data_IF_905310056826
#
_entry.id   IF_905310056826
#
_cell.length_a   1.000
_cell.length_b   1.000
_cell.length_c   1.000
_cell.angle_alpha   90.00
_cell.angle_beta   90.00
_cell.angle_gamma   90.00
#
_symmetry.space_group_name_H-M   'P 1'
#
loop_
_entity.id
_entity.type
_entity.pdbx_description
1 polymer ?
#
# COMPACT_ATOMS: atom_id res chain seq x y z
N UNK A 1 -4.47 -20.71 -5.50
CA UNK A 1 -4.22 -20.51 -3.96
C UNK A 1 -5.03 -19.52 -3.12
N UNK A 2 -6.58 -20.07 -2.91
CA UNK A 2 -7.27 -19.19 -2.59
C UNK A 2 -6.84 -18.96 -0.91
N UNK A 3 -5.98 -17.38 -0.66
CA UNK A 3 -5.43 -17.03 0.47
C UNK A 3 -7.55 -16.12 0.61
N UNK A 4 -7.99 -16.49 1.59
CA UNK A 4 -8.96 -15.64 2.03
C UNK A 4 -9.34 -16.14 3.32
N UNK A 5 -8.86 -14.84 4.07
CA UNK A 5 -9.47 -14.54 5.70
C UNK A 5 -8.92 -13.24 6.05
N UNK A 6 -8.47 -12.73 5.51
CA UNK A 6 -7.61 -11.42 5.71
C UNK A 6 -7.73 -10.61 4.69
N UNK A 7 -8.12 -9.01 4.44
CA UNK A 7 -7.71 -7.90 3.55
C UNK A 7 -6.43 -8.50 2.99
N UNK A 8 -5.97 -8.17 1.63
CA UNK A 8 -5.09 -8.52 1.05
C UNK A 8 -3.96 -6.94 1.39
N UNK A 9 -2.62 -7.10 1.08
CA UNK A 9 -1.63 -5.99 1.77
C UNK A 9 -2.57 -4.99 1.06
N UNK A 10 -2.63 -4.79 -0.38
CA UNK A 10 -2.92 -3.61 -1.27
C UNK A 10 -4.44 -3.04 -0.98
N UNK A 11 -5.30 -4.01 -0.13
CA UNK A 11 -6.60 -3.07 0.35
C UNK A 11 -6.29 -2.58 1.81
N UNK A 12 -5.67 -3.33 2.43
CA UNK A 12 -5.22 -2.58 3.86
C UNK A 12 -4.17 -1.84 3.85
N UNK A 13 -3.29 -1.06 2.77
CA UNK A 13 -2.87 -0.34 2.14
C UNK A 13 -3.47 1.16 1.78
N UNK A 14 -4.78 0.46 1.09
CA UNK A 14 -5.70 1.43 0.42
C UNK A 14 -6.63 2.09 1.90
N UNK A 15 -6.94 1.13 2.70
CA UNK A 15 -7.73 1.47 4.15
C UNK A 15 -7.17 2.57 4.47
N UNK A 16 -5.61 2.25 5.36
CA UNK A 16 -4.78 2.95 5.97
C UNK A 16 -4.68 4.23 5.16
N UNK A 17 -4.60 4.10 4.45
CA UNK A 17 -4.14 5.60 3.30
C UNK A 17 -5.95 6.29 3.98
N UNK A 18 -6.87 5.70 3.41
CA UNK A 18 -8.41 6.71 3.42
C UNK A 18 -8.48 6.91 4.73
N UNK A 19 -8.50 6.00 5.84
CA UNK A 19 -8.03 6.26 7.35
C UNK A 19 -7.57 7.61 7.66
N UNK A 20 -6.50 8.01 7.13
CA UNK A 20 -5.32 8.98 7.16
C UNK A 20 -5.64 10.36 6.38
N UNK A 21 -6.81 10.15 5.80
CA UNK A 21 -6.85 10.83 4.87
C UNK A 21 -6.42 11.85 4.21
N UNK A 22 -5.33 10.54 3.44
CA UNK A 22 -4.33 10.89 2.26
C UNK A 22 -4.62 10.50 0.93
N UNK A 23 -4.24 11.44 0.27
CA UNK A 23 -4.63 10.77 -1.33
C UNK A 23 -3.29 10.03 -1.57
N UNK A 24 -3.47 9.41 -2.55
CA UNK A 24 -2.42 8.44 -3.35
C UNK A 24 -0.63 9.22 -3.32
N UNK A 25 -0.92 10.07 -3.79
CA UNK A 25 -0.13 11.33 -4.08
C UNK A 25 0.64 11.35 -2.83
N UNK A 26 -0.38 11.74 -1.67
CA UNK A 26 0.30 12.36 -0.56
C UNK A 26 1.13 11.09 0.09
N UNK A 27 0.33 9.75 -0.47
CA UNK A 27 0.99 8.55 1.03
C UNK A 27 2.65 8.74 -0.10
N UNK A 28 2.36 8.24 -1.41
CA UNK A 28 3.89 8.44 -2.46
C UNK A 28 5.18 9.28 -2.18
N UNK A 29 4.57 10.67 -1.40
CA UNK A 29 5.60 11.61 -1.23
C UNK A 29 5.94 11.31 0.12
N UNK A 30 4.75 10.95 1.39
CA UNK A 30 5.14 10.64 2.68
C UNK A 30 6.53 9.01 2.38
N UNK A 31 5.90 8.09 1.76
CA UNK A 31 7.21 7.27 1.65
C UNK A 31 8.51 7.08 0.40
N UNK A 32 8.26 8.56 -0.28
CA UNK A 32 9.42 8.42 -1.46
C UNK A 32 9.03 7.40 -1.98
N UNK A 33 8.25 7.33 -2.71
CA UNK A 33 7.62 6.35 -3.81
C UNK A 33 6.85 7.02 -4.64
N UNK A 34 6.40 6.65 -6.06
CA UNK A 34 5.99 7.10 -7.18
C UNK A 34 4.47 6.94 -6.86
N UNK A 35 3.93 7.94 -7.16
CA UNK A 35 2.24 7.61 -7.47
C UNK A 35 1.78 6.11 -8.04
N UNK A 36 2.53 5.94 -9.25
CA UNK A 36 2.26 4.76 -10.02
C UNK A 36 2.56 3.42 -9.04
N UNK A 37 3.86 3.26 -8.27
CA UNK A 37 3.78 2.64 -7.01
C UNK A 37 3.06 1.90 -6.36
N UNK A 38 2.55 3.54 -4.79
CA UNK A 38 1.15 3.20 -4.93
C UNK A 38 0.47 2.72 -5.31
N UNK A 39 -0.19 2.97 -6.18
CA UNK A 39 -1.49 2.23 -7.17
C UNK A 39 -1.49 1.08 -7.40
N UNK A 40 0.11 0.96 -7.48
CA UNK A 40 0.29 -1.11 -8.11
C UNK A 40 0.10 -1.50 -6.82
N UNK A 41 0.66 -1.35 -5.95
CA UNK A 41 0.48 -1.57 -4.32
C UNK A 41 -1.33 -2.08 -4.34
N UNK A 42 -1.59 -0.59 -4.29
CA UNK A 42 -2.95 -1.03 -3.49
C UNK A 42 -4.07 -1.80 -4.05
N UNK A 43 -3.41 -1.89 -5.93
CA UNK A 43 -4.50 -2.82 -6.28
C UNK A 43 -3.97 -4.81 -6.56
N UNK A 44 -2.85 -4.71 -5.63
CA UNK A 44 -2.04 -6.06 -5.79
C UNK A 44 -1.46 -6.17 -7.05
N UNK A 45 -1.42 -5.32 -7.99
CA UNK A 45 -0.54 -5.51 -9.43
C UNK A 45 0.90 -5.77 -9.84
N UNK A 46 1.49 -5.38 -8.30
CA UNK A 46 2.88 -5.50 -7.92
C UNK A 46 2.78 -5.52 -6.25
N UNK A 47 3.54 -6.45 -5.57
CA UNK A 47 3.65 -5.92 -4.40
C UNK A 47 5.43 -5.51 -3.83
N UNK A 48 5.29 -4.94 -2.45
CA UNK A 48 6.72 -4.59 -2.55
C UNK A 48 7.54 -6.05 -1.93
N UNK A 49 8.81 -6.10 -2.43
CA UNK A 49 9.66 -7.08 -2.40
C UNK A 49 9.75 -7.29 -0.98
N UNK A 50 10.90 -6.02 -0.65
CA UNK A 50 11.07 -5.91 0.91
C UNK A 50 10.56 -5.79 2.14
N UNK A 51 10.79 -6.23 2.79
CA UNK A 51 9.27 -6.31 4.48
C UNK A 51 10.00 -4.93 5.11
N UNK A 52 10.92 -4.38 5.40
CA UNK A 52 11.47 -2.88 5.13
C UNK A 52 10.11 -1.66 5.04
N UNK A 53 9.92 -1.86 3.34
CA UNK A 53 9.06 -0.81 2.95
C UNK A 53 7.66 -1.13 3.48
N UNK A 54 7.45 -2.35 4.08
CA UNK A 54 6.05 -2.26 4.76
C UNK A 54 6.16 -2.19 6.22
N UNK A 55 7.10 -2.19 6.87
CA UNK A 55 7.19 -1.52 8.09
C UNK A 55 7.62 0.29 8.34
N UNK A 56 8.09 0.47 7.42
CA UNK A 56 7.58 1.69 7.60
C UNK A 56 6.23 2.72 7.55
N UNK A 57 5.23 1.53 7.18
CA UNK A 57 3.34 2.30 7.41
C UNK A 57 3.12 2.40 8.61
N UNK A 58 3.96 1.62 9.71
CA UNK A 58 3.31 1.19 10.77
C UNK A 58 3.80 2.70 11.94
#
# INVERSE_FOLDING_TARGET
MRYSEGKEFGELLGQFRTDAQLSQQALADRMHKSLGTIGNWERGDHLPRDRAIILELA
#
